data_IF_379760347673
#
_entry.id   IF_379760347673
#
_cell.length_a   1.000
_cell.length_b   1.000
_cell.length_c   1.000
_cell.angle_alpha   90.00
_cell.angle_beta   90.00
_cell.angle_gamma   90.00
#
_symmetry.space_group_name_H-M   'P 1'
#
loop_
_entity.id
_entity.type
_entity.pdbx_description
1 polymer ?
#
# COMPACT_ATOMS: atom_id res chain seq x y z
N UNK A 1 16.60 -2.35 -14.53
CA UNK A 1 16.43 -2.12 -13.18
C UNK A 1 16.83 -0.13 -13.01
N UNK A 2 15.49 -0.28 -12.22
CA UNK A 2 15.51 1.05 -11.69
C UNK A 2 15.72 1.22 -10.22
N UNK A 3 16.61 1.89 -9.59
CA UNK A 3 17.51 1.86 -8.36
C UNK A 3 16.50 3.31 -8.21
N UNK A 4 15.72 2.91 -7.14
CA UNK A 4 14.81 4.04 -6.05
C UNK A 4 16.05 4.99 -5.15
N UNK A 5 15.96 6.46 -5.68
CA UNK A 5 16.76 7.71 -4.99
C UNK A 5 17.30 7.89 -3.52
N UNK A 6 16.00 7.41 -2.84
CA UNK A 6 16.19 7.25 -1.27
C UNK A 6 16.05 5.66 -1.06
N UNK A 7 16.27 4.75 -1.66
CA UNK A 7 16.59 3.10 -1.56
C UNK A 7 14.94 2.15 -0.66
N UNK A 8 14.41 3.46 -1.15
CA UNK A 8 12.38 2.81 -0.56
C UNK A 8 11.90 2.80 -1.80
N UNK A 9 11.14 2.30 -1.67
CA UNK A 9 10.21 1.46 -2.57
C UNK A 9 8.52 2.03 -1.59
N UNK A 10 7.46 2.14 -2.82
CA UNK A 10 5.96 2.93 -2.01
C UNK A 10 5.34 1.88 -2.79
N UNK A 11 4.30 1.67 -1.40
CA UNK A 11 3.12 0.97 -1.64
C UNK A 11 1.67 1.96 -1.22
N UNK A 12 0.67 2.49 -2.53
CA UNK A 12 -0.18 3.21 -2.38
C UNK A 12 -1.12 2.66 -2.19
N UNK A 13 -2.17 2.36 -1.05
CA UNK A 13 -3.38 1.58 -0.99
C UNK A 13 -4.79 3.06 -0.94
N UNK A 14 -5.76 1.94 -1.81
CA UNK A 14 -6.77 2.21 -2.34
C UNK A 14 -8.02 1.31 -2.04
N UNK A 15 -9.14 2.06 -1.50
CA UNK A 15 -10.16 1.29 -0.91
C UNK A 15 -11.45 2.38 -2.04
N UNK A 16 -12.66 2.03 -2.95
CA UNK A 16 -13.32 2.47 -3.35
C UNK A 16 -12.86 3.16 -4.28
N UNK A 17 -11.63 2.68 -5.08
CA UNK A 17 -11.32 3.79 -6.34
C UNK A 17 -10.52 4.77 -5.39
N UNK A 18 -10.54 5.04 -4.05
CA UNK A 18 -10.15 6.17 -3.29
C UNK A 18 -8.54 6.06 -2.73
N UNK A 19 -7.79 6.88 -2.60
CA UNK A 19 -6.53 6.76 -1.97
C UNK A 19 -6.67 6.82 -0.31
N UNK A 20 -6.28 6.18 0.38
CA UNK A 20 -6.13 5.96 1.67
C UNK A 20 -4.70 6.42 2.26
N UNK A 21 -3.46 5.45 1.91
CA UNK A 21 -2.41 6.20 2.31
C UNK A 21 -1.57 5.41 1.82
N UNK A 22 0.25 6.00 1.62
CA UNK A 22 1.06 5.17 0.84
C UNK A 22 2.19 4.75 2.44
N UNK A 23 2.74 3.43 2.32
CA UNK A 23 3.61 2.77 2.59
C UNK A 23 4.61 3.23 2.16
N UNK A 24 5.69 3.65 3.01
CA UNK A 24 7.48 3.64 2.58
C UNK A 24 7.96 2.14 3.00
N UNK A 25 8.96 1.42 2.16
CA UNK A 25 9.67 0.24 2.37
C UNK A 25 10.98 0.77 2.31
N UNK A 26 11.83 0.22 3.03
CA UNK A 26 13.10 0.40 3.13
C UNK A 26 13.81 -1.21 2.69
N UNK A 27 14.19 -1.08 1.21
CA UNK A 27 14.73 -1.70 0.07
C UNK A 27 16.11 -2.16 0.34
N UNK A 28 16.74 -1.48 1.47
CA UNK A 28 18.51 -1.74 1.30
C UNK A 28 18.97 -3.22 1.59
N UNK A 29 18.30 -3.86 2.02
CA UNK A 29 18.46 -5.17 2.54
C UNK A 29 17.79 -6.47 1.22
N UNK A 30 17.45 -5.73 0.24
CA UNK A 30 16.43 -6.54 -0.62
C UNK A 30 14.94 -6.37 -0.81
N UNK A 31 14.67 -7.44 -1.71
CA UNK A 31 13.60 -7.15 -2.50
C UNK A 31 12.44 -8.09 -1.46
N UNK A 32 12.31 -7.74 -0.17
CA UNK A 32 11.43 -8.78 0.70
C UNK A 32 10.10 -7.77 1.22
N UNK A 33 9.33 -7.93 0.03
CA UNK A 33 7.62 -8.03 0.00
C UNK A 33 6.84 -8.48 1.16
N UNK A 34 7.25 -9.56 0.94
CA UNK A 34 6.49 -10.16 2.63
C UNK A 34 6.86 -9.61 3.83
N UNK A 35 6.06 -8.98 5.05
CA UNK A 35 6.66 -9.25 6.39
C UNK A 35 6.92 -10.16 6.86
N UNK A 36 8.09 -10.09 7.51
CA UNK A 36 8.71 -11.54 7.89
C UNK A 36 7.80 -12.24 8.37
N UNK A 37 6.95 -12.42 9.23
CA UNK A 37 5.95 -12.87 10.40
C UNK A 37 5.03 -13.88 9.35
N UNK A 38 5.05 -13.46 8.21
CA UNK A 38 3.99 -14.76 7.57
C UNK A 38 4.37 -15.85 6.61
N UNK A 39 6.13 -15.63 6.22
CA UNK A 39 6.54 -16.77 5.52
C UNK A 39 7.19 -17.83 6.10
N UNK A 40 7.46 -17.92 7.38
CA UNK A 40 8.27 -18.60 8.28
C UNK A 40 7.11 -19.72 9.05
N UNK A 41 6.87 -20.43 8.46
CA UNK A 41 6.40 -22.23 9.15
C UNK A 41 7.45 -22.49 9.73
N UNK A 42 7.97 -22.14 11.10
CA UNK A 42 8.83 -23.29 11.77
C UNK A 42 9.97 -22.02 12.44
N UNK A 43 10.73 -21.08 12.81
CA UNK A 43 11.49 -20.35 13.83
C UNK A 43 10.96 -19.26 14.15
N UNK A 44 10.36 -18.84 15.29
CA UNK A 44 11.04 -17.73 16.07
C UNK A 44 11.85 -16.80 15.39
N UNK A 45 12.76 -15.57 14.54
CA UNK A 45 13.33 -14.64 14.85
C UNK A 45 13.36 -13.96 16.16
N UNK A 46 14.67 -13.96 16.78
CA UNK A 46 14.89 -12.99 17.81
C UNK A 46 14.30 -11.77 17.02
N UNK A 47 13.65 -10.85 18.26
CA UNK A 47 13.16 -8.91 17.62
C UNK A 47 14.07 -8.60 17.00
N UNK A 48 14.00 -8.68 15.88
CA UNK A 48 14.73 -7.38 15.38
C UNK A 48 13.97 -6.16 15.26
N UNK A 49 13.81 -5.26 15.91
CA UNK A 49 13.04 -4.28 15.57
C UNK A 49 12.52 -3.68 14.30
N UNK A 50 11.38 -4.30 13.38
CA UNK A 50 10.80 -3.98 12.18
C UNK A 50 10.05 -2.99 11.67
N UNK A 51 10.00 -1.72 12.75
CA UNK A 51 9.15 -0.82 13.02
C UNK A 51 9.82 0.43 12.13
N UNK A 52 11.03 0.28 11.50
CA UNK A 52 11.41 1.28 10.56
C UNK A 52 11.05 0.93 8.96
N UNK A 53 11.21 -0.55 8.85
CA UNK A 53 11.02 -1.27 7.66
C UNK A 53 9.91 -0.58 6.52
N UNK A 54 8.55 -0.78 7.48
CA UNK A 54 7.38 -0.40 6.88
C UNK A 54 7.03 1.32 7.87
N UNK A 55 6.75 2.11 7.03
CA UNK A 55 6.36 3.24 7.44
C UNK A 55 5.05 3.89 6.64
N UNK A 56 4.16 4.49 6.96
CA UNK A 56 3.02 5.11 6.08
C UNK A 56 3.41 6.70 6.20
N UNK A 57 3.56 7.20 4.96
CA UNK A 57 4.15 8.34 4.90
C UNK A 57 3.20 9.61 4.42
N UNK A 58 4.12 10.73 4.07
CA UNK A 58 2.88 12.16 3.11
C UNK A 58 2.15 11.11 2.25
N UNK A 59 0.87 12.12 2.16
CA UNK A 59 0.26 11.97 0.61
C UNK A 59 0.55 11.73 -0.44
N UNK A 60 0.71 11.25 -1.38
CA UNK A 60 0.80 11.08 -2.99
C UNK A 60 0.35 12.57 -3.30
N UNK A 61 1.25 12.89 -4.19
CA UNK A 61 1.40 14.36 -4.92
C UNK A 61 -0.12 14.49 -5.45
N UNK A 62 -0.49 15.03 -5.70
CA UNK A 62 -2.35 15.70 -5.74
C UNK A 62 -2.35 15.16 -7.26
N UNK A 63 -1.42 15.13 -8.38
CA UNK A 63 -1.85 14.62 -9.88
C UNK A 63 -1.66 13.34 -9.70
N UNK A 64 -0.50 13.06 -8.96
CA UNK A 64 -0.24 11.24 -8.91
C UNK A 64 -1.24 10.56 -8.48
N UNK A 65 -1.89 11.04 -7.45
CA UNK A 65 -3.52 10.48 -6.68
C UNK A 65 -4.50 10.47 -7.61
N UNK A 66 -4.67 11.85 -8.52
CA UNK A 66 -5.76 11.56 -9.62
C UNK A 66 -5.67 10.72 -10.72
N UNK A 67 -4.20 10.54 -11.24
CA UNK A 67 -3.81 9.52 -12.48
C UNK A 67 -4.39 7.90 -11.53
N UNK A 68 -3.54 7.48 -10.78
CA UNK A 68 -4.36 6.55 -9.79
C UNK A 68 -5.88 5.90 -9.56
N UNK A 69 -6.31 6.83 -9.52
CA UNK A 69 -7.67 6.70 -8.67
C UNK A 69 -8.30 6.83 -10.27
N UNK A 70 -8.14 7.84 -11.36
CA UNK A 70 -8.39 7.82 -12.63
C UNK A 70 -8.88 6.25 -13.25
N UNK A 71 -7.20 5.72 -13.13
CA UNK A 71 -6.58 4.27 -13.66
C UNK A 71 -7.78 3.22 -13.15
N UNK A 72 -8.16 3.42 -11.58
CA UNK A 72 -8.59 1.78 -10.91
C UNK A 72 -10.27 2.56 -11.08
N UNK A 73 -10.83 3.25 -11.35
CA UNK A 73 -12.11 3.54 -11.67
C UNK A 73 -12.61 2.94 -13.64
N UNK A 74 -11.47 3.57 -14.17
CA UNK A 74 -11.94 2.92 -15.80
C UNK A 74 -11.30 1.36 -15.85
N UNK A 75 -10.24 0.80 -15.08
CA UNK A 75 -10.03 -0.45 -15.28
C UNK A 75 -11.13 -1.34 -14.20
N UNK A 76 -12.12 -0.60 -13.41
CA UNK A 76 -13.20 -1.04 -12.49
C UNK A 76 -12.29 -2.12 -11.47
N UNK A 77 -11.19 -1.36 -11.09
CA UNK A 77 -10.69 -2.13 -9.41
C UNK A 77 -11.08 -1.45 -8.42
N UNK A 78 -11.31 -1.49 -7.78
CA UNK A 78 -12.09 -1.14 -6.40
C UNK A 78 -11.20 -1.31 -5.05
N UNK A 79 -10.43 -2.21 -4.91
CA UNK A 79 -9.86 -2.08 -4.06
C UNK A 79 -8.33 -2.69 -4.44
N UNK A 80 -7.19 -2.22 -4.39
CA UNK A 80 -5.88 -2.29 -4.90
C UNK A 80 -4.50 -1.55 -4.08
N UNK A 81 -3.68 -1.79 -3.99
CA UNK A 81 -2.16 -1.50 -4.22
C UNK A 81 -1.69 -0.80 -4.92
N UNK A 82 -1.18 0.10 -5.32
CA UNK A 82 -0.04 0.74 -6.79
C UNK A 82 1.30 0.54 -6.01
N UNK A 83 2.24 -0.13 -6.36
CA UNK A 83 3.81 -0.35 -6.09
C UNK A 83 4.59 0.60 -7.18
N UNK A 84 5.46 1.37 -6.72
CA UNK A 84 6.56 2.41 -7.60
C UNK A 84 7.31 2.59 -7.13
N UNK A 85 8.30 3.35 -7.43
CA UNK A 85 9.70 3.82 -6.91
C UNK A 85 10.01 5.17 -7.68
N UNK A 86 10.26 5.57 -6.89
CA UNK A 86 10.87 7.35 -7.54
C UNK A 86 12.34 7.08 -7.88
N UNK A 87 13.27 7.55 -8.90
CA UNK A 87 14.13 7.17 -9.15
C UNK A 87 15.63 8.65 -9.01
N UNK A 88 16.67 8.54 -9.22
CA UNK A 88 17.12 9.73 -8.55
C UNK A 88 16.86 10.94 -9.75
N UNK A 89 16.39 11.01 -10.76
CA UNK A 89 15.93 12.25 -11.32
C UNK A 89 14.44 12.47 -10.89
N UNK A 90 14.10 11.64 -10.19
CA UNK A 90 12.64 12.18 -10.04
C UNK A 90 11.55 11.49 -10.76
N UNK A 91 11.68 11.01 -12.02
CA UNK A 91 10.95 10.35 -12.69
C UNK A 91 10.07 8.94 -10.96
N UNK A 92 8.92 9.27 -12.09
CA UNK A 92 8.02 7.94 -10.83
C UNK A 92 7.81 7.02 -11.82
N UNK A 93 8.19 5.51 -11.27
CA UNK A 93 7.27 4.57 -12.29
C UNK A 93 7.00 3.38 -11.42
N UNK A 94 5.79 3.13 -11.94
CA UNK A 94 4.29 2.06 -11.49
C UNK A 94 5.20 0.96 -12.05
N UNK A 95 5.31 0.07 -11.16
CA UNK A 95 5.69 -1.69 -11.65
C UNK A 95 4.75 -2.72 -11.85
N UNK A 96 3.70 -2.30 -10.04
CA UNK A 96 3.08 -3.48 -9.46
C UNK A 96 1.36 -2.58 -9.69
N UNK A 97 0.44 -3.59 -10.06
CA UNK A 97 -0.74 -3.53 -9.42
C UNK A 97 -1.77 -4.67 -8.49
N UNK A 98 -1.39 -4.17 -7.35
CA UNK A 98 -1.93 -5.60 -6.66
C UNK A 98 -3.38 -5.53 -5.87
N UNK A 99 -4.08 -6.14 -6.34
CA UNK A 99 -5.41 -6.61 -5.97
C UNK A 99 -5.61 -7.42 -4.73
N UNK A 100 -4.40 -8.05 -4.02
CA UNK A 100 -4.74 -8.92 -2.85
C UNK A 100 -3.69 -8.39 -2.09
N UNK A 101 -3.79 -7.08 -1.78
CA UNK A 101 -2.71 -5.76 -0.91
C UNK A 101 -2.89 -6.78 0.57
N UNK A 102 -1.40 -6.78 1.52
CA UNK A 102 -1.87 -7.18 2.87
C UNK A 102 -1.25 -5.70 3.61
N UNK A 103 -2.39 -5.10 4.11
CA UNK A 103 -2.27 -4.10 5.24
C UNK A 103 -1.08 -4.81 6.21
N UNK A 104 0.03 -3.52 6.82
CA UNK A 104 0.85 -3.76 8.07
C UNK A 104 0.48 -2.87 8.94
N UNK A 105 -0.38 -3.82 9.98
CA UNK A 105 -0.86 -3.25 11.53
C UNK A 105 0.00 -2.56 12.42
N UNK A 106 1.31 -2.65 12.32
CA UNK A 106 1.94 -2.07 12.99
C UNK A 106 2.58 -0.59 12.31
N UNK A 107 2.31 -0.36 11.04
CA UNK A 107 2.48 0.73 10.32
C UNK A 107 1.34 1.80 10.63
N UNK A 108 -0.02 0.95 10.84
CA UNK A 108 -1.46 1.39 10.77
C UNK A 108 -1.22 1.88 11.95
N UNK A 109 -1.28 1.28 13.19
CA UNK A 109 -1.14 1.68 14.21
C UNK A 109 -0.23 2.59 14.50
N UNK A 110 0.72 2.86 14.15
CA UNK A 110 1.20 4.27 14.36
C UNK A 110 0.50 5.66 13.84
N UNK A 111 0.54 5.20 12.55
CA UNK A 111 -0.51 6.54 11.72
C UNK A 111 -1.73 7.08 11.92
N UNK A 112 -2.03 5.91 13.20
CA UNK A 112 -3.60 5.91 13.38
C UNK A 112 -4.79 5.78 12.29
N UNK A 113 -3.70 5.38 11.08
CA UNK A 113 -4.99 4.89 10.07
C UNK A 113 -5.50 3.42 9.84
N UNK A 114 -6.26 2.88 9.94
CA UNK A 114 -6.73 1.39 9.54
C UNK A 114 -7.67 0.99 8.85
N UNK A 115 -6.95 0.37 7.49
CA UNK A 115 -7.35 0.07 6.44
C UNK A 115 -8.36 -1.25 6.52
N UNK A 116 -8.54 -1.98 7.32
CA UNK A 116 -9.43 -2.88 7.42
C UNK A 116 -11.22 -2.15 7.89
N UNK A 117 -11.18 -1.13 8.27
CA UNK A 117 -12.11 -0.18 9.26
C UNK A 117 -12.68 0.13 7.76
N UNK A 118 -12.05 0.96 7.37
CA UNK A 118 -12.25 1.68 5.74
C UNK A 118 -13.02 0.33 4.72
N UNK A 119 -12.25 -0.69 4.51
CA UNK A 119 -12.33 -1.68 3.97
C UNK A 119 -14.39 -2.10 4.30
N UNK A 120 -14.14 -2.47 5.67
CA UNK A 120 -15.66 -2.72 6.23
C UNK A 120 -16.93 -1.88 5.92
N UNK A 121 -16.33 -0.53 5.80
CA UNK A 121 -17.30 0.21 5.53
C UNK A 121 -17.78 0.65 4.24
N UNK A 122 -16.76 0.07 2.86
CA UNK A 122 -17.04 0.39 1.94
C UNK A 122 -18.01 -0.83 1.90
N UNK A 123 -17.61 -2.22 2.24
CA UNK A 123 -18.15 -3.63 1.97
C UNK A 123 -19.61 -3.05 2.63
N UNK A 124 -19.69 -2.60 3.15
CA UNK A 124 -21.24 -2.18 3.97
C UNK A 124 -22.11 -1.36 3.10
N UNK A 125 -21.50 -0.54 2.75
CA UNK A 125 -22.27 0.55 2.15
C UNK A 125 -22.56 -0.13 0.47
N UNK A 126 -21.91 -1.05 0.09
CA UNK A 126 -21.83 -1.78 -1.73
C UNK A 126 -23.11 -2.68 -1.08
N UNK A 127 -23.12 -3.32 0.03
CA UNK A 127 -23.97 -4.65 0.64
C UNK A 127 -25.87 -3.71 0.68
N UNK A 128 -25.97 -2.22 1.20
CA UNK A 128 -26.83 -1.77 1.75
C UNK A 128 -27.60 -1.01 -0.11
N UNK A 129 -26.57 -0.73 -0.58
CA UNK A 129 -26.64 -0.14 -1.92
C UNK A 129 -27.26 -1.39 -3.11
N UNK A 130 -26.96 -2.85 -2.62
CA UNK A 130 -27.66 -4.02 -3.67
C UNK A 130 -28.82 -4.03 -3.14
N UNK A 131 -29.22 -3.83 -1.72
CA UNK A 131 -30.69 -4.17 -1.52
C UNK A 131 -31.49 -3.12 -1.81
N UNK A 132 -31.12 -2.23 -2.11
CA UNK A 132 -31.73 -0.86 -2.35
C UNK A 132 -32.59 -0.29 -3.77
N UNK A 133 -31.69 -1.87 -4.24
CA UNK A 133 -32.68 -1.99 -5.82
C UNK A 133 -33.29 -3.43 -6.03
#
# INVERSE_FOLDING_TARGET
YIKPADGRIRRSEFINQKFLYTVSIDSSEGFQLCPADGCQIGQRPAQLETSDKFQITDPLPASQRQAYETFLAQAGIDVAAIEWVESETGQIYVYDVNTNTNYNPTAEEKAGIFAHQHLAEYLKNELVASYSE
#
